data_IF_074062615987
#
_entry.id   IF_074062615987
#
_cell.length_a   1.000
_cell.length_b   1.000
_cell.length_c   1.000
_cell.angle_alpha   90.00
_cell.angle_beta   90.00
_cell.angle_gamma   90.00
#
_symmetry.space_group_name_H-M   'P 1'
#
loop_
_entity.id
_entity.type
_entity.pdbx_description
1 polymer ?
#
# COMPACT_ATOMS: atom_id res chain seq x y z
N UNK A 1 -0.06 11.38 -4.80
CA UNK A 1 -0.50 11.83 -6.36
C UNK A 1 -1.12 11.19 -6.86
N UNK A 2 -2.22 11.43 -7.48
CA UNK A 2 -3.58 10.55 -8.76
C UNK A 2 -3.67 11.10 -10.07
N UNK A 3 -3.97 10.35 -11.12
CA UNK A 3 -3.81 10.80 -12.32
C UNK A 3 -4.98 9.74 -13.21
N UNK A 4 -5.80 9.55 -13.69
CA UNK A 4 -6.83 9.31 -14.72
C UNK A 4 -6.18 8.18 -15.56
N UNK A 5 -6.69 7.37 -15.83
CA UNK A 5 -6.01 6.04 -16.54
C UNK A 5 -7.48 5.98 -17.43
N UNK A 6 -6.59 6.42 -19.07
CA UNK A 6 -7.12 6.14 -20.03
C UNK A 6 -7.99 7.93 -20.47
N UNK A 7 -8.11 8.68 -19.68
CA UNK A 7 -8.74 9.57 -20.48
C UNK A 7 -8.43 10.25 -21.25
N UNK A 8 -6.93 10.33 -22.01
CA UNK A 8 -6.76 10.87 -23.40
C UNK A 8 -7.10 9.80 -24.55
N UNK A 9 -7.01 8.91 -23.67
CA UNK A 9 -8.04 8.06 -24.97
C UNK A 9 -9.47 8.01 -25.40
N UNK A 10 -10.15 8.32 -24.21
CA UNK A 10 -11.71 8.47 -24.50
C UNK A 10 -12.19 10.01 -24.52
N UNK A 11 -11.31 10.73 -24.91
CA UNK A 11 -11.40 12.26 -24.93
C UNK A 11 -11.18 12.55 -26.25
N UNK A 12 -10.30 11.37 -27.12
CA UNK A 12 -10.61 11.09 -28.53
C UNK A 12 -12.06 11.31 -29.03
N UNK A 13 -13.16 10.88 -28.46
CA UNK A 13 -14.29 10.66 -28.83
C UNK A 13 -14.74 11.59 -28.63
N UNK A 14 -15.46 13.06 -29.17
CA UNK A 14 -16.00 13.88 -29.48
C UNK A 14 -17.35 14.04 -28.83
N UNK A 15 -18.13 12.60 -28.86
CA UNK A 15 -19.47 12.44 -28.34
C UNK A 15 -19.18 12.03 -26.52
N UNK A 16 -18.05 12.03 -26.15
CA UNK A 16 -17.51 11.67 -24.91
C UNK A 16 -17.33 12.99 -24.16
N UNK A 17 -16.65 13.92 -24.63
CA UNK A 17 -16.02 14.83 -24.35
C UNK A 17 -17.16 15.31 -23.36
N UNK A 18 -18.26 15.99 -23.62
CA UNK A 18 -19.13 16.38 -22.75
C UNK A 18 -19.17 15.78 -21.42
N UNK A 19 -19.46 14.75 -21.84
CA UNK A 19 -19.50 13.40 -20.50
C UNK A 19 -18.07 13.80 -19.42
N UNK A 20 -17.31 13.16 -20.29
CA UNK A 20 -15.91 13.83 -19.66
C UNK A 20 -15.65 14.49 -18.54
N UNK A 21 -15.63 16.31 -19.48
CA UNK A 21 -15.63 17.30 -18.81
C UNK A 21 -16.86 17.07 -17.93
N UNK A 22 -17.80 16.85 -17.45
CA UNK A 22 -19.02 17.02 -16.35
C UNK A 22 -18.38 16.15 -15.13
N UNK A 23 -18.01 14.59 -15.77
CA UNK A 23 -17.35 14.06 -14.64
C UNK A 23 -16.61 14.67 -14.19
N UNK A 24 -15.37 15.15 -14.48
CA UNK A 24 -14.18 15.98 -14.29
C UNK A 24 -14.22 17.58 -13.31
N UNK A 25 -15.56 18.30 -13.75
CA UNK A 25 -16.20 19.13 -12.80
C UNK A 25 -16.24 19.18 -11.22
N UNK A 26 -17.35 17.73 -11.81
CA UNK A 26 -17.78 16.76 -9.98
C UNK A 26 -16.60 16.41 -9.70
N UNK A 27 -15.95 15.43 -10.35
CA UNK A 27 -14.84 14.72 -9.69
C UNK A 27 -13.96 15.91 -8.57
N UNK A 28 -13.37 17.41 -9.76
CA UNK A 28 -12.30 17.55 -8.79
C UNK A 28 -13.23 19.11 -7.83
N UNK A 29 -14.72 18.89 -7.97
CA UNK A 29 -15.05 20.49 -7.15
C UNK A 29 -15.50 19.52 -5.55
N UNK A 30 -14.97 18.38 -5.39
CA UNK A 30 -15.27 17.68 -4.08
C UNK A 30 -14.05 16.95 -3.41
N UNK A 31 -12.53 16.97 -4.14
CA UNK A 31 -11.53 16.28 -4.04
C UNK A 31 -10.89 17.38 -3.14
N UNK A 32 -11.23 18.47 -2.81
CA UNK A 32 -10.86 19.94 -1.50
C UNK A 32 -11.78 18.91 -0.18
N UNK A 33 -12.71 19.01 -0.45
CA UNK A 33 -13.40 18.19 1.07
C UNK A 33 -12.60 16.98 1.53
N UNK A 34 -12.66 16.01 0.83
CA UNK A 34 -12.12 14.87 0.50
C UNK A 34 -10.68 14.62 1.03
N UNK A 35 -9.90 15.60 0.81
CA UNK A 35 -8.95 16.30 1.25
C UNK A 35 -8.47 16.49 2.72
N UNK A 36 -9.27 17.53 2.98
CA UNK A 36 -9.62 18.29 4.07
C UNK A 36 -10.20 16.88 5.42
N UNK A 37 -11.02 16.21 4.67
CA UNK A 37 -11.60 15.26 5.99
C UNK A 37 -10.12 13.99 6.33
N UNK A 38 -9.61 14.26 5.55
CA UNK A 38 -8.50 13.51 5.96
C UNK A 38 -6.78 13.92 6.44
N UNK A 39 -6.97 15.23 6.94
CA UNK A 39 -6.01 15.87 7.62
C UNK A 39 -4.56 16.26 6.45
N UNK A 40 -5.52 16.58 5.52
CA UNK A 40 -4.30 16.99 4.26
C UNK A 40 -4.50 18.20 3.65
N UNK A 41 -3.61 18.53 3.10
CA UNK A 41 -3.14 19.86 2.36
C UNK A 41 -3.47 19.78 0.97
N UNK A 42 -4.23 19.98 0.10
CA UNK A 42 -4.04 20.14 -1.48
C UNK A 42 -3.31 21.11 -1.82
N UNK A 43 -2.54 20.45 -2.83
CA UNK A 43 -1.69 21.42 -3.22
C UNK A 43 -2.43 21.82 -5.13
N UNK A 44 -3.25 20.73 -5.58
CA UNK A 44 -3.46 20.58 -6.63
C UNK A 44 -4.91 19.58 -7.36
N UNK A 45 -5.95 20.54 -7.58
CA UNK A 45 -6.80 18.98 -8.20
C UNK A 45 -7.23 19.69 -9.20
N UNK A 46 -7.13 18.99 -10.58
CA UNK A 46 -7.61 19.38 -11.90
C UNK A 46 -7.42 18.64 -12.80
N UNK A 47 -8.32 18.68 -13.86
CA UNK A 47 -8.57 17.53 -14.77
C UNK A 47 -9.18 16.03 -13.82
N UNK A 48 -8.43 15.30 -14.15
CA UNK A 48 -8.11 14.05 -13.23
C UNK A 48 -7.11 13.70 -12.62
N UNK A 49 -6.03 14.53 -12.38
CA UNK A 49 -5.08 14.85 -11.76
C UNK A 49 -5.16 15.75 -10.06
N UNK A 50 -4.79 14.74 -8.98
CA UNK A 50 -4.23 15.31 -8.04
C UNK A 50 -3.38 15.07 -7.17
N UNK A 51 -2.79 16.27 -6.23
CA UNK A 51 -1.59 16.25 -5.30
C UNK A 51 -1.71 17.24 -4.39
N UNK A 52 -1.82 16.35 -2.88
CA UNK A 52 -2.05 16.76 -2.03
C UNK A 52 -0.54 16.11 -1.02
N UNK A 53 -0.55 16.79 0.32
CA UNK A 53 0.14 16.48 1.48
C UNK A 53 -0.34 15.97 2.43
N UNK A 54 -0.47 14.52 3.35
CA UNK A 54 -1.05 14.23 4.12
C UNK A 54 -0.16 13.74 5.31
N UNK A 55 -0.53 13.57 6.35
CA UNK A 55 0.01 12.47 7.48
C UNK A 55 -0.20 11.31 7.13
N UNK A 56 0.72 10.36 7.99
CA UNK A 56 1.00 8.88 7.21
C UNK A 56 -0.19 8.42 7.61
N UNK A 57 -0.75 8.50 8.69
CA UNK A 57 -1.86 7.65 9.22
C UNK A 57 -3.00 7.94 8.59
N UNK A 58 -3.23 8.99 7.18
CA UNK A 58 -4.41 9.41 6.84
C UNK A 58 -4.21 9.07 5.11
N UNK A 59 -2.70 8.89 4.97
CA UNK A 59 -2.56 9.36 3.57
C UNK A 59 -3.64 8.21 2.74
N UNK A 60 -3.25 6.66 2.82
CA UNK A 60 -3.76 5.68 2.53
C UNK A 60 -5.48 5.59 2.29
N UNK A 61 -6.05 6.16 3.32
CA UNK A 61 -7.35 6.37 3.22
C UNK A 61 -8.12 7.30 2.50
N UNK A 62 -7.60 8.69 2.23
CA UNK A 62 -7.77 9.68 1.45
C UNK A 62 -7.69 9.30 0.22
N UNK A 63 -6.74 8.55 -0.32
CA UNK A 63 -6.40 7.96 -1.61
C UNK A 63 -7.41 7.38 -2.16
N UNK A 64 -7.90 6.22 -1.10
CA UNK A 64 -9.12 5.33 -1.13
C UNK A 64 -10.52 6.48 -1.37
N UNK A 65 -10.64 7.25 -0.70
CA UNK A 65 -11.88 8.35 -0.79
C UNK A 65 -11.55 8.77 -1.60
N UNK A 66 -10.82 9.37 -2.33
CA UNK A 66 -10.44 10.00 -3.82
C UNK A 66 -10.45 8.98 -5.22
N UNK A 67 -10.51 8.20 -5.17
CA UNK A 67 -10.84 6.75 -6.01
C UNK A 67 -11.65 6.62 -5.69
N UNK A 68 -12.87 5.90 -4.51
CA UNK A 68 -14.21 5.96 -5.08
C UNK A 68 -15.40 7.26 -5.23
N UNK A 69 -14.28 8.46 -5.24
CA UNK A 69 -15.47 9.54 -5.94
C UNK A 69 -15.32 9.78 -7.09
N UNK A 70 -13.43 9.37 -7.66
CA UNK A 70 -13.68 8.93 -8.95
C UNK A 70 -14.29 8.26 -9.67
N UNK A 71 -14.56 7.39 -9.51
CA UNK A 71 -15.57 5.78 -10.45
C UNK A 71 -16.86 6.59 -10.37
N UNK A 72 -17.69 7.00 -8.85
CA UNK A 72 -18.68 7.87 -8.53
C UNK A 72 -18.81 8.65 -9.93
N UNK A 73 -18.14 9.65 -10.04
CA UNK A 73 -18.41 10.47 -11.11
C UNK A 73 -18.50 10.24 -12.52
N UNK A 74 -18.26 9.00 -12.47
CA UNK A 74 -18.40 8.02 -14.13
C UNK A 74 -19.09 6.89 -14.18
N UNK A 75 -19.59 6.62 -13.04
CA UNK A 75 -20.62 5.65 -13.07
C UNK A 75 -21.87 5.85 -13.90
N UNK A 76 -21.97 4.88 -14.74
CA UNK A 76 -23.19 5.01 -15.93
C UNK A 76 -23.02 5.60 -16.59
N UNK A 77 -21.93 6.40 -16.62
CA UNK A 77 -21.51 6.92 -17.69
C UNK A 77 -21.05 6.31 -19.14
N UNK A 78 -20.88 6.19 -20.05
CA UNK A 78 -20.31 5.65 -21.19
C UNK A 78 -18.57 6.05 -21.61
N UNK A 79 -18.28 6.13 -20.68
CA UNK A 79 -16.61 6.34 -20.29
C UNK A 79 -16.00 5.34 -19.65
N UNK A 80 -15.08 4.55 -19.82
CA UNK A 80 -14.07 3.78 -19.13
C UNK A 80 -13.21 4.41 -19.01
N UNK A 81 -13.34 4.63 -17.67
CA UNK A 81 -12.09 5.08 -16.80
C UNK A 81 -11.60 4.66 -15.84
N UNK A 82 -10.73 4.96 -14.96
CA UNK A 82 -9.89 4.69 -13.71
C UNK A 82 -8.83 5.53 -13.36
N UNK A 83 -8.27 5.45 -11.48
CA UNK A 83 -7.40 6.32 -11.26
C UNK A 83 -6.59 5.60 -10.60
N UNK A 84 -4.92 5.80 -10.81
CA UNK A 84 -4.30 5.50 -10.16
C UNK A 84 -3.58 6.52 -9.34
N UNK A 85 -2.87 5.48 -8.42
CA UNK A 85 -1.73 6.34 -7.37
C UNK A 85 -0.74 6.05 -7.04
N UNK A 86 -0.12 7.16 -6.89
CA UNK A 86 1.31 7.33 -5.83
C UNK A 86 1.59 8.32 -4.48
N UNK A 87 1.70 7.21 -3.77
CA UNK A 87 2.11 7.89 -2.46
C UNK A 87 4.26 7.49 -1.90
N UNK A 88 3.99 8.77 -1.49
CA UNK A 88 5.76 9.08 -1.27
C UNK A 88 5.82 9.50 0.30
N UNK A 89 6.09 8.47 1.37
CA UNK A 89 6.82 8.46 2.61
C UNK A 89 7.82 8.66 2.47
N UNK A 90 8.41 10.26 2.78
CA UNK A 90 9.56 10.62 3.12
C UNK A 90 9.58 11.56 4.30
N UNK A 91 11.27 11.95 4.97
CA UNK A 91 11.34 12.74 5.65
C UNK A 91 11.00 13.90 5.74
N UNK A 92 10.34 14.92 6.52
CA UNK A 92 9.98 16.31 6.12
C UNK A 92 11.27 17.39 5.47
N UNK A 93 12.50 16.65 5.89
CA UNK A 93 13.52 17.99 5.04
C UNK A 93 13.70 17.23 3.77
N UNK A 94 13.26 16.12 3.46
CA UNK A 94 13.13 16.30 1.74
C UNK A 94 12.74 16.49 1.03
N UNK A 95 13.88 17.18 0.20
CA UNK A 95 13.64 18.51 -0.84
C UNK A 95 12.29 18.32 -1.81
N UNK A 96 11.56 18.85 -1.80
CA UNK A 96 10.02 18.83 -2.95
C UNK A 96 10.02 18.85 -4.04
N UNK A 97 10.48 19.14 -4.37
CA UNK A 97 11.04 19.02 -5.88
C UNK A 97 11.22 17.37 -6.92
N UNK A 98 12.22 16.87 -5.69
CA UNK A 98 12.71 15.57 -5.96
C UNK A 98 12.05 14.49 -5.77
N UNK A 99 11.31 14.94 -4.51
CA UNK A 99 9.89 13.81 -4.25
C UNK A 99 8.74 13.64 -5.28
N UNK A 100 8.36 15.12 -6.25
CA UNK A 100 7.65 15.53 -6.67
C UNK A 100 8.02 14.39 -7.81
N UNK A 101 9.09 14.54 -8.40
CA UNK A 101 9.52 13.76 -9.85
C UNK A 101 9.39 12.43 -9.18
N UNK A 102 9.94 11.96 -7.87
CA UNK A 102 9.64 10.47 -7.69
C UNK A 102 7.92 10.13 -7.71
N UNK A 103 7.24 10.71 -7.06
CA UNK A 103 5.56 10.55 -7.31
C UNK A 103 5.48 9.98 -8.97
N UNK A 104 5.83 11.08 -9.64
CA UNK A 104 5.42 10.86 -10.92
C UNK A 104 5.99 9.33 -11.55
N UNK A 105 7.18 9.59 -11.66
CA UNK A 105 7.79 7.57 -11.77
C UNK A 105 7.17 6.49 -10.97
N UNK A 106 6.78 7.11 -9.89
CA UNK A 106 6.08 6.08 -8.90
C UNK A 106 4.44 5.55 -9.66
N UNK A 107 3.95 6.44 -10.00
CA UNK A 107 2.41 6.34 -10.16
C UNK A 107 2.64 5.97 -11.91
N UNK A 108 3.53 6.51 -12.66
CA UNK A 108 4.00 6.18 -14.34
C UNK A 108 4.39 4.72 -14.55
N UNK A 109 5.44 4.40 -13.74
CA UNK A 109 6.06 3.13 -13.55
C UNK A 109 6.00 2.23 -12.92
N UNK A 110 5.55 2.16 -11.72
CA UNK A 110 4.77 1.50 -10.68
C UNK A 110 3.42 0.85 -10.68
N UNK A 111 3.23 2.25 -10.38
CA UNK A 111 1.16 1.81 -10.10
C UNK A 111 0.37 1.85 -11.82
N UNK A 112 0.52 2.49 -12.79
CA UNK A 112 0.13 2.29 -14.45
C UNK A 112 0.72 1.16 -14.82
N UNK A 113 1.96 0.80 -15.34
CA UNK A 113 2.83 0.60 -16.26
C UNK A 113 3.20 -1.12 -15.36
N UNK A 114 3.84 -1.43 -14.14
CA UNK A 114 4.15 -2.30 -13.49
C UNK A 114 2.76 -3.21 -12.78
N UNK A 115 1.64 -2.06 -12.25
CA UNK A 115 0.90 -2.82 -11.49
C UNK A 115 -0.62 -3.20 -12.61
N UNK A 116 -0.81 -1.97 -13.71
CA UNK A 116 -1.72 -2.25 -14.77
C UNK A 116 -2.54 -1.53 -14.40
N UNK A 117 -2.65 -0.07 -14.05
CA UNK A 117 -3.47 0.90 -13.84
C UNK A 117 -4.53 0.52 -13.15
N UNK A 118 -5.41 1.13 -12.59
CA UNK A 118 -6.44 1.17 -11.47
C UNK A 118 -5.78 0.47 -9.98
N UNK A 119 -4.65 1.25 -10.06
CA UNK A 119 -3.34 0.95 -8.87
C UNK A 119 -3.08 1.60 -8.12
N UNK A 120 -2.50 1.05 -7.02
CA UNK A 120 -1.89 1.97 -6.07
C UNK A 120 -0.50 1.68 -5.56
N UNK A 121 -0.09 2.91 -6.02
CA UNK A 121 1.79 2.44 -5.29
C UNK A 121 2.35 3.22 -4.01
N UNK A 122 3.17 3.17 -3.57
CA UNK A 122 3.24 3.06 -1.92
C UNK A 122 5.29 3.18 -2.03
N UNK A 123 5.69 4.13 -1.81
CA UNK A 123 7.08 4.03 -1.92
C UNK A 123 7.57 4.47 -0.44
N UNK A 124 8.57 4.23 0.40
CA UNK A 124 8.95 4.57 1.53
C UNK A 124 10.51 5.29 1.23
N UNK A 125 10.89 5.95 1.45
CA UNK A 125 12.52 6.78 1.19
C UNK A 125 13.09 7.20 2.32
N UNK A 126 14.47 6.48 2.17
CA UNK A 126 15.11 7.00 3.77
C UNK A 126 16.50 7.20 3.38
N UNK A 127 16.64 8.33 3.07
CA UNK A 127 17.93 8.68 2.14
C UNK A 127 17.73 8.92 0.75
N UNK A 128 18.55 8.65 0.30
CA UNK A 128 19.20 8.15 -1.04
C UNK A 128 18.52 7.37 -2.21
N UNK A 129 17.55 6.37 -1.41
CA UNK A 129 16.54 5.44 -2.40
C UNK A 129 15.57 5.22 -1.74
N UNK A 130 14.72 3.99 -2.25
CA UNK A 130 13.17 3.67 -1.21
C UNK A 130 13.77 2.19 -0.87
N UNK A 131 13.31 2.40 0.14
CA UNK A 131 13.33 1.64 1.21
C UNK A 131 12.30 0.67 1.45
N UNK A 132 11.17 0.52 0.09
CA UNK A 132 10.08 0.10 0.40
C UNK A 132 9.74 0.41 -0.67
N UNK A 133 9.03 -0.68 -1.52
CA UNK A 133 8.56 -0.67 -2.95
C UNK A 133 6.92 -1.22 -2.73
N UNK A 134 5.56 -0.74 -2.96
CA UNK A 134 4.98 -1.82 -2.76
C UNK A 134 3.80 -1.41 -4.05
N UNK A 135 3.41 -2.09 -4.87
CA UNK A 135 2.21 -1.71 -5.29
C UNK A 135 1.06 -2.94 -6.01
N UNK A 136 -0.05 -2.41 -5.58
CA UNK A 136 -1.05 -3.19 -6.01
C UNK A 136 -2.45 -2.85 -6.83
N UNK A 137 -3.20 -3.36 -7.05
CA UNK A 137 -4.67 -3.39 -7.86
C UNK A 137 -5.19 -3.04 -6.52
N UNK A 138 -5.86 -1.75 -6.66
CA UNK A 138 -6.83 -1.14 -5.67
C UNK A 138 -7.81 -2.20 -4.95
N UNK A 139 -8.43 -2.97 -5.52
CA UNK A 139 -9.41 -4.18 -4.94
C UNK A 139 -8.85 -5.69 -4.46
N UNK A 140 -7.14 -5.73 -5.29
CA UNK A 140 -6.42 -6.36 -4.24
C UNK A 140 -6.23 -5.85 -2.93
N UNK A 141 -5.80 -4.40 -2.81
CA UNK A 141 -5.41 -3.83 -1.73
C UNK A 141 -6.11 -3.82 -0.77
N UNK A 142 -7.59 -4.14 -1.12
CA UNK A 142 -8.72 -4.08 0.00
C UNK A 142 -9.12 -5.33 0.58
N UNK A 143 -9.73 -5.38 1.79
CA UNK A 143 -10.27 -6.40 2.34
C UNK A 143 -12.10 -6.59 2.02
N UNK A 144 -12.36 -7.22 2.05
CA UNK A 144 -13.89 -7.69 2.09
C UNK A 144 -14.56 -6.40 3.14
N UNK A 145 -14.45 -5.78 4.14
CA UNK A 145 -14.49 -4.50 4.74
C UNK A 145 -14.96 -2.92 3.58
N UNK A 146 -13.49 -2.95 3.03
CA UNK A 146 -13.41 -1.98 2.47
C UNK A 146 -11.79 -0.78 3.12
N UNK A 147 -11.00 -1.95 3.99
CA UNK A 147 -10.02 -1.39 4.66
C UNK A 147 -8.82 -2.30 3.81
N UNK A 148 -7.65 -1.26 3.97
CA UNK A 148 -6.38 -2.13 3.45
C UNK A 148 -5.85 -3.40 4.12
N UNK A 149 -6.14 -4.38 3.64
CA UNK A 149 -4.83 -4.97 4.19
C UNK A 149 -4.21 -5.06 5.16
N UNK A 150 -2.86 -3.89 4.71
CA UNK A 150 -1.52 -3.62 5.10
C UNK A 150 -2.25 -2.87 6.62
N UNK A 151 -3.51 -2.17 6.88
CA UNK A 151 -3.58 -1.39 7.33
C UNK A 151 -4.38 -2.53 8.67
N UNK A 152 -5.25 -3.14 8.39
CA UNK A 152 -5.70 -4.65 9.28
C UNK A 152 -4.41 -5.51 9.61
N UNK A 153 -3.58 -5.64 9.19
CA UNK A 153 -2.68 -6.35 9.51
C UNK A 153 -2.28 -5.56 10.38
N UNK A 154 -1.95 -4.38 10.31
CA UNK A 154 -0.71 -3.07 11.31
C UNK A 154 -1.80 -2.97 12.76
N UNK A 155 -3.03 -3.02 12.45
CA UNK A 155 -3.99 -2.64 13.50
C UNK A 155 -3.94 -4.42 14.65
N UNK A 156 -3.75 -5.37 13.97
CA UNK A 156 -3.98 -6.98 14.49
C UNK A 156 -2.73 -6.67 15.26
N UNK A 157 -1.36 -6.82 14.40
CA UNK A 157 -0.33 -6.64 15.37
C UNK A 157 -0.09 -5.98 16.36
N UNK A 158 -0.45 -4.39 16.28
CA UNK A 158 -0.60 -3.75 17.80
C UNK A 158 -1.27 -4.43 18.88
N UNK A 159 -2.66 -4.90 18.66
CA UNK A 159 -3.24 -5.47 19.43
C UNK A 159 -2.28 -6.37 20.29
N UNK A 160 -1.95 -7.14 19.40
CA UNK A 160 -0.96 -8.44 19.46
C UNK A 160 0.30 -8.11 20.86
N UNK A 161 0.25 -6.14 20.36
CA UNK A 161 1.36 -5.90 21.38
C UNK A 161 0.93 -5.23 22.94
N UNK A 162 0.11 -4.97 22.67
CA UNK A 162 -0.47 -4.08 23.94
C UNK A 162 -1.31 -4.95 24.72
N UNK A 163 -1.30 -6.16 24.72
CA UNK A 163 -1.31 -7.54 25.92
C UNK A 163 -0.22 -7.70 26.65
N UNK A 164 0.99 -7.29 26.17
CA UNK A 164 2.23 -7.73 27.00
C UNK A 164 2.52 -6.72 27.81
N UNK A 165 2.89 -7.21 28.78
CA UNK A 165 3.30 -5.82 30.01
C UNK A 165 4.64 -5.42 30.30
N UNK A 166 5.13 -5.42 29.16
CA UNK A 166 6.28 -4.84 29.26
C UNK A 166 6.63 -3.67 28.12
N UNK A 167 6.62 -2.50 28.67
CA UNK A 167 6.27 -1.35 28.47
C UNK A 167 7.44 -0.60 27.62
N UNK A 168 8.72 -1.45 27.15
CA UNK A 168 9.81 -0.98 26.37
C UNK A 168 10.55 -1.12 25.57
N UNK A 169 10.55 -2.91 24.86
CA UNK A 169 10.99 -3.42 24.12
C UNK A 169 10.04 -3.38 22.84
N UNK A 170 10.63 -3.51 21.42
CA UNK A 170 9.83 -2.91 20.24
C UNK A 170 8.58 -4.03 19.75
N UNK A 171 7.73 -3.22 19.07
CA UNK A 171 6.66 -4.12 18.20
C UNK A 171 7.09 -5.36 18.14
N UNK A 172 6.45 -6.47 19.01
CA UNK A 172 6.77 -8.05 18.60
C UNK A 172 7.15 -8.43 17.62
N UNK A 173 6.02 -7.91 16.41
CA UNK A 173 6.30 -8.42 14.90
C UNK A 173 7.55 -7.43 13.92
N UNK A 174 7.94 -6.57 14.44
CA UNK A 174 8.77 -5.44 14.03
C UNK A 174 10.08 -6.39 13.22
N UNK A 175 10.72 -7.65 14.08
CA UNK A 175 12.21 -8.26 13.93
C UNK A 175 11.44 -9.29 12.65
N UNK A 176 10.66 -9.94 13.53
CA UNK A 176 9.75 -11.23 12.53
C UNK A 176 9.54 -10.71 10.93
N UNK A 177 8.82 -9.26 10.69
CA UNK A 177 8.61 -8.58 9.48
C UNK A 177 10.08 -8.41 8.77
N UNK A 178 11.06 -7.92 9.58
CA UNK A 178 12.38 -7.36 8.92
C UNK A 178 12.75 -8.86 8.52
N UNK A 179 12.55 -10.04 8.90
CA UNK A 179 13.15 -11.36 8.61
C UNK A 179 12.66 -11.73 7.55
N UNK A 180 11.48 -11.73 7.24
CA UNK A 180 10.53 -12.31 5.85
C UNK A 180 12.08 -12.41 5.01
N UNK A 181 12.40 -10.88 4.49
CA UNK A 181 12.92 -11.31 3.36
C UNK A 181 14.32 -12.39 3.20
N UNK A 182 14.41 -12.78 4.58
CA UNK A 182 15.48 -14.09 4.83
C UNK A 182 14.83 -15.15 4.46
N UNK A 183 13.67 -15.63 4.37
CA UNK A 183 12.62 -16.64 3.93
C UNK A 183 12.27 -16.49 2.94
N UNK A 184 11.77 -15.33 2.17
CA UNK A 184 11.59 -15.09 0.99
C UNK A 184 12.81 -15.50 -0.04
N UNK A 185 13.86 -15.09 0.38
CA UNK A 185 15.16 -15.63 -0.54
C UNK A 185 15.62 -17.42 -0.49
N UNK A 186 14.68 -18.18 0.39
CA UNK A 186 14.90 -19.50 0.61
C UNK A 186 14.31 -20.36 -0.65
N UNK A 187 12.67 -19.23 -1.01
CA UNK A 187 11.74 -19.90 -1.96
C UNK A 187 12.07 -19.39 -2.74
N UNK A 188 12.74 -18.15 -3.21
CA UNK A 188 12.97 -17.62 -4.45
C UNK A 188 14.21 -18.57 -5.68
N UNK A 189 13.74 -19.04 -6.59
CA UNK A 189 14.72 -19.25 -7.90
C UNK A 189 15.27 -17.99 -8.45
N UNK A 190 16.10 -18.37 -9.39
CA UNK A 190 16.78 -16.89 -9.97
C UNK A 190 15.83 -16.50 -10.43
N UNK A 191 14.70 -17.11 -11.15
CA UNK A 191 13.17 -15.74 -11.40
C UNK A 191 12.34 -15.13 -10.28
N UNK A 192 13.24 -15.65 -9.27
CA UNK A 192 12.05 -15.04 -8.17
C UNK A 192 10.36 -15.47 -8.16
N UNK A 193 10.34 -16.87 -9.10
CA UNK A 193 8.94 -17.35 -9.31
C UNK A 193 8.36 -18.60 -7.97
N UNK A 194 7.79 -18.68 -7.54
CA UNK A 194 6.84 -19.89 -6.39
C UNK A 194 5.43 -20.45 -6.90
N UNK A 195 5.84 -21.83 -7.15
CA UNK A 195 4.88 -23.00 -7.22
C UNK A 195 4.21 -22.84 -5.92
N UNK A 196 2.81 -23.38 -6.64
CA UNK A 196 1.92 -23.41 -5.33
C UNK A 196 1.73 -24.62 -4.09
N UNK A 197 2.85 -25.33 -4.47
CA UNK A 197 3.37 -26.66 -2.97
C UNK A 197 4.00 -25.31 -1.84
N UNK A 198 5.29 -24.31 -3.40
CA UNK A 198 5.94 -23.53 -2.36
C UNK A 198 5.37 -22.54 -1.67
N UNK A 199 3.99 -22.21 -2.22
CA UNK A 199 3.11 -21.10 -1.81
C UNK A 199 3.02 -21.49 -0.03
N UNK A 200 1.94 -22.91 0.08
CA UNK A 200 1.83 -23.30 0.58
C UNK A 200 2.69 -23.86 1.94
N UNK A 201 3.86 -24.64 1.71
CA UNK A 201 5.04 -24.82 2.66
C UNK A 201 5.60 -23.27 3.17
N UNK A 202 5.55 -21.99 2.47
CA UNK A 202 6.41 -20.54 3.01
C UNK A 202 5.47 -20.28 3.80
N UNK A 203 3.73 -20.52 3.06
CA UNK A 203 2.54 -19.71 4.67
C UNK A 203 2.71 -20.28 5.85
N UNK A 204 3.39 -22.24 5.46
CA UNK A 204 3.30 -22.87 7.37
C UNK A 204 4.30 -22.32 7.95
N UNK A 205 5.88 -22.09 7.01
CA UNK A 205 7.08 -21.42 7.49
C UNK A 205 7.24 -20.25 8.23
N UNK A 206 6.46 -19.20 7.79
CA UNK A 206 6.22 -18.39 8.30
C UNK A 206 5.09 -18.44 9.49
N UNK A 207 3.82 -18.82 9.18
CA UNK A 207 2.69 -19.04 10.60
C UNK A 207 3.47 -19.82 11.83
N UNK A 208 4.84 -20.72 11.38
CA UNK A 208 5.89 -21.31 12.52
C UNK A 208 6.47 -20.24 13.54
N UNK A 209 7.36 -19.68 11.85
CA UNK A 209 8.38 -18.30 12.74
C UNK A 209 7.13 -17.08 13.17
N UNK A 210 5.96 -17.05 13.04
CA UNK A 210 6.09 -16.04 14.00
C UNK A 210 4.87 -16.40 15.84
N UNK A 211 5.07 -17.78 15.35
CA UNK A 211 4.16 -18.51 16.82
C UNK A 211 5.79 -18.82 17.51
N UNK A 212 7.24 -18.88 16.80
CA UNK A 212 8.11 -19.24 17.40
C UNK A 212 9.04 -17.62 18.43
N UNK A 213 8.53 -16.45 17.06
CA UNK A 213 8.90 -15.18 18.04
C UNK A 213 8.11 -14.72 18.54
N UNK A 214 6.41 -15.69 19.06
CA UNK A 214 5.62 -15.29 20.21
C UNK A 214 6.05 -15.50 21.14
N UNK A 215 6.62 -16.20 21.47
CA UNK A 215 6.95 -17.56 22.28
C UNK A 215 8.42 -17.34 23.01
N UNK A 216 8.81 -16.60 22.22
CA UNK A 216 10.39 -15.70 22.14
C UNK A 216 10.38 -14.39 23.29
N UNK A 217 9.14 -14.11 23.14
CA UNK A 217 8.71 -12.30 23.99
C UNK A 217 7.66 -12.84 25.16
N UNK A 218 7.65 -14.33 25.47
CA UNK A 218 6.34 -14.84 26.57
C UNK A 218 5.20 -14.70 26.50
N UNK A 219 4.49 -14.43 25.07
CA UNK A 219 3.48 -14.98 24.27
C UNK A 219 3.30 -16.64 23.89
N UNK A 220 2.54 -17.13 24.42
CA UNK A 220 2.05 -18.55 24.16
C UNK A 220 0.94 -18.87 24.10
N UNK A 221 -0.19 -17.94 24.08
CA UNK A 221 -1.08 -18.02 23.67
C UNK A 221 -1.86 -17.86 21.91
N UNK A 222 -0.58 -17.63 20.99
CA UNK A 222 -0.37 -16.98 19.71
C UNK A 222 -0.81 -18.71 18.71
N UNK A 223 -1.91 -19.01 18.43
CA UNK A 223 -2.41 -20.40 18.31
C UNK A 223 -1.99 -20.44 16.36
N UNK A 224 -2.05 -21.18 15.64
CA UNK A 224 -1.90 -21.79 14.31
C UNK A 224 -2.73 -20.89 13.43
N UNK A 225 -4.23 -20.81 13.87
CA UNK A 225 -4.83 -20.40 13.17
C UNK A 225 -4.53 -18.84 13.22
N UNK A 226 -4.85 -18.40 14.38
CA UNK A 226 -4.35 -16.78 14.44
C UNK A 226 -3.68 -16.45 13.71
N UNK A 227 -2.08 -16.86 13.42
CA UNK A 227 -0.99 -16.58 12.65
C UNK A 227 -1.30 -16.79 11.67
N UNK A 228 -2.31 -18.11 11.14
CA UNK A 228 -2.43 -18.16 9.23
C UNK A 228 -3.61 -16.91 9.05
N UNK A 229 -4.40 -16.37 10.07
CA UNK A 229 -5.50 -15.39 9.60
C UNK A 229 -4.34 -14.16 9.56
N UNK A 230 -3.35 -13.94 10.08
CA UNK A 230 -2.42 -12.71 10.10
C UNK A 230 -1.70 -12.95 8.26
N UNK A 231 -1.19 -13.99 8.46
CA UNK A 231 0.18 -14.18 7.25
C UNK A 231 -0.51 -14.79 6.37
N UNK A 232 -1.39 -14.85 5.95
CA UNK A 232 -2.44 -15.08 4.49
C UNK A 232 -2.41 -14.30 3.61
N UNK A 233 -3.10 -13.21 4.47
CA UNK A 233 -2.92 -11.77 3.88
C UNK A 233 -1.98 -11.16 3.44
N UNK A 234 -1.06 -11.29 4.39
CA UNK A 234 0.54 -10.46 4.73
C UNK A 234 1.01 -11.25 3.06
N UNK A 235 1.11 -12.53 2.91
CA UNK A 235 1.55 -13.09 1.81
C UNK A 235 0.99 -12.97 0.25
N UNK A 236 -0.58 -12.89 0.20
CA UNK A 236 -1.52 -11.78 -0.82
C UNK A 236 -1.02 -10.67 -1.38
N UNK A 237 -0.55 -9.95 -0.19
CA UNK A 237 0.07 -8.66 -0.64
C UNK A 237 1.28 -8.25 -1.20
N UNK A 238 2.30 -9.72 -0.76
CA UNK A 238 3.56 -9.70 -1.20
C UNK A 238 3.90 -10.30 -2.46
N UNK A 239 2.37 -10.39 -3.09
CA UNK A 239 2.57 -11.30 -4.63
C UNK A 239 3.07 -10.05 -5.86
N UNK A 240 3.39 -10.22 -6.75
CA UNK A 240 3.14 -9.09 -7.98
C UNK A 240 2.29 -9.23 -8.49
N UNK A 241 1.45 -7.74 -8.78
CA UNK A 241 0.35 -7.89 -9.32
C UNK A 241 0.16 -8.82 -10.55
N UNK A 242 0.94 -8.17 -11.83
CA UNK A 242 0.51 -9.03 -12.54
C UNK A 242 1.28 -10.32 -12.75
N UNK A 243 2.22 -10.89 -11.91
CA UNK A 243 2.64 -12.44 -12.09
C UNK A 243 2.46 -12.53 -10.85
N UNK A 244 1.25 -13.31 -9.95
CA UNK A 244 0.96 -13.74 -8.87
C UNK A 244 2.08 -15.07 -8.36
N UNK A 245 3.32 -15.34 -9.23
CA UNK A 245 4.43 -16.46 -8.85
C UNK A 245 5.66 -15.46 -8.57
N UNK A 246 5.59 -14.20 -8.87
CA UNK A 246 6.64 -13.40 -8.48
C UNK A 246 5.92 -12.69 -6.71
N UNK A 247 7.18 -13.10 -6.18
CA UNK A 247 7.14 -12.42 -4.53
C UNK A 247 7.60 -11.58 -3.91
N UNK A 248 7.66 -10.54 -3.15
CA UNK A 248 8.59 -9.92 -2.45
C UNK A 248 8.42 -9.17 -0.67
N UNK A 249 9.18 -8.93 -0.25
CA UNK A 249 9.07 -8.59 1.26
C UNK A 249 8.45 -7.34 1.61
N UNK A 250 8.23 -6.17 0.17
CA UNK A 250 7.45 -5.06 0.38
C UNK A 250 6.44 -4.44 1.37
N UNK A 251 5.19 -5.62 1.34
CA UNK A 251 4.17 -5.68 2.18
C UNK A 251 4.61 -5.73 3.32
N UNK A 252 4.84 -6.42 3.64
CA UNK A 252 5.71 -6.74 5.27
C UNK A 252 6.69 -5.59 5.78
N UNK A 253 7.26 -5.33 5.04
CA UNK A 253 8.17 -4.22 5.37
C UNK A 253 7.12 -2.95 5.48
N UNK A 254 6.46 -2.81 4.55
CA UNK A 254 5.61 -1.67 4.46
C UNK A 254 4.61 -2.16 6.05
N UNK A 255 4.11 -2.95 6.35
CA UNK A 255 2.96 -2.99 7.74
C UNK A 255 3.85 -2.73 8.72
N UNK A 256 5.09 -3.17 9.01
CA UNK A 256 6.52 -2.95 9.95
C UNK A 256 6.52 -1.05 10.10
N UNK A 257 6.80 -0.82 8.96
CA UNK A 257 7.02 1.17 8.97
C UNK A 257 5.79 2.01 9.29
N UNK A 258 4.50 1.15 8.56
CA UNK A 258 3.25 1.61 9.53
C UNK A 258 3.09 1.34 10.95
N UNK A 259 3.65 0.29 11.27
CA UNK A 259 3.24 0.31 12.95
C UNK A 259 4.09 0.85 14.26
N UNK A 260 5.10 1.66 13.27
CA UNK A 260 6.29 1.98 13.78
C UNK A 260 5.73 3.85 13.54
N UNK A 261 4.75 4.02 13.16
CA UNK A 261 4.27 5.83 12.33
C UNK A 261 5.73 6.21 12.20
N UNK A 262 6.21 5.48 10.81
CA UNK A 262 7.52 6.18 10.65
C UNK A 262 8.62 6.41 11.49
N UNK A 263 8.64 5.66 12.79
CA UNK A 263 9.65 6.04 14.09
C UNK A 263 11.01 5.12 13.50
N UNK A 264 11.96 5.32 13.04
CA UNK A 264 12.65 4.34 13.29
C UNK A 264 13.30 3.92 14.64
N UNK A 265 13.05 3.40 15.88
CA UNK A 265 14.14 3.19 17.10
C UNK A 265 14.73 2.11 16.30
N UNK A 266 16.16 2.70 16.34
CA UNK A 266 17.23 2.89 16.13
C UNK A 266 17.79 1.27 16.58
N UNK A 267 17.87 0.01 15.44
CA UNK A 267 18.83 -1.22 15.21
C UNK A 267 20.26 -0.53 15.51
N UNK A 268 20.92 -0.16 16.94
CA UNK A 268 22.21 -0.20 16.77
C UNK A 268 23.17 1.65 16.07
N UNK A 269 22.86 2.76 17.31
CA UNK A 269 24.25 3.08 17.19
C UNK A 269 25.04 2.60 17.94
#
# INVERSE_FOLDING_TARGET
MMDGDHLGRQMSDINKQPIITQGLAEFTQKVPDIVANHNGFLIYAGGDDVLAILPLEDALDCAKAVRIHYQDCFKDKPVTTSISAAIIYAHINAPLKNLLHKAHQVLDDDAKAAAGRDALAVHVYKGSGPAVQWAKKWDDALNTDGDYYLNAIQAKLIRLNSDSNDSEEGIFSSKFLYQIRHRFSLFKTETQTLSDENNQLLTDLLCADFIQSARGIGRTDITLKMARELIQPLLAQCKNPLNNNHIDENAALLVRFLAQKGIERGANA
#
